data_IF_863465464961
#
_entry.id   IF_863465464961
#
_cell.length_a   1.000
_cell.length_b   1.000
_cell.length_c   1.000
_cell.angle_alpha   90.00
_cell.angle_beta   90.00
_cell.angle_gamma   90.00
#
_symmetry.space_group_name_H-M   'P 1'
#
loop_
_entity.id
_entity.type
_entity.pdbx_description
1 polymer ?
#
# COMPACT_ATOMS: atom_id res chain seq x y z
N UNK A 1 -11.78 -2.00 -20.79
CA UNK A 1 -12.45 -1.68 -19.91
C UNK A 1 -10.98 -2.16 -19.24
N UNK A 2 -10.19 -0.68 -18.39
CA UNK A 2 -9.40 -0.81 -17.52
C UNK A 2 -9.84 -1.45 -16.25
N UNK A 3 -9.16 -2.31 -15.83
CA UNK A 3 -9.02 -2.64 -14.39
C UNK A 3 -7.53 -2.59 -13.60
N UNK A 4 -7.53 -1.73 -12.90
CA UNK A 4 -6.49 -1.60 -11.75
C UNK A 4 -6.84 -1.86 -10.49
N UNK A 5 -5.47 -2.42 -9.75
CA UNK A 5 -5.29 -2.61 -8.38
C UNK A 5 -4.18 -2.15 -7.66
N UNK A 6 -4.71 -1.84 -6.66
CA UNK A 6 -3.19 -0.85 -5.53
C UNK A 6 -3.38 -1.56 -4.81
N UNK A 7 -1.72 -1.50 -4.14
CA UNK A 7 -1.21 -2.65 -2.92
C UNK A 7 -0.11 -1.40 -2.48
N UNK A 8 -1.15 -1.40 -1.03
CA UNK A 8 0.46 -0.51 -0.13
C UNK A 8 0.19 -0.94 1.47
N UNK A 9 0.76 -0.04 2.22
CA UNK A 9 0.84 0.10 3.88
C UNK A 9 -0.64 0.71 4.26
N UNK A 10 -1.00 0.59 5.29
CA UNK A 10 -2.19 0.95 6.37
C UNK A 10 -1.17 2.50 6.53
N UNK A 11 -1.57 3.83 6.32
CA UNK A 11 -1.46 4.78 6.61
C UNK A 11 -0.43 5.50 4.89
N UNK A 12 0.16 4.96 3.68
CA UNK A 12 -0.18 5.44 2.56
C UNK A 12 -0.93 5.98 2.07
N UNK A 13 -2.01 5.77 2.33
CA UNK A 13 -3.68 6.46 1.51
C UNK A 13 -3.54 5.65 0.07
N UNK A 14 -3.46 4.28 0.28
CA UNK A 14 -3.82 3.35 -0.74
C UNK A 14 -5.51 3.58 -1.10
N UNK A 15 -6.42 3.57 -0.76
CA UNK A 15 -7.90 4.24 -0.95
C UNK A 15 -7.75 5.53 -1.77
N UNK A 16 -6.99 6.46 -0.91
CA UNK A 16 -6.80 7.69 -1.78
C UNK A 16 -6.41 7.75 -2.94
N UNK A 17 -5.14 7.05 -3.49
CA UNK A 17 -4.99 6.85 -4.79
C UNK A 17 -6.22 6.37 -5.42
N UNK A 18 -6.42 4.81 -5.22
CA UNK A 18 -7.78 4.60 -6.11
C UNK A 18 -8.37 5.80 -6.29
N UNK A 19 -9.54 6.24 -5.41
CA UNK A 19 -10.18 7.31 -5.49
C UNK A 19 -9.51 8.73 -6.35
N UNK A 20 -8.83 8.81 -6.10
CA UNK A 20 -8.31 10.08 -6.94
C UNK A 20 -7.99 9.27 -8.60
N UNK A 21 -7.65 8.57 -8.92
CA UNK A 21 -7.46 7.71 -10.41
C UNK A 21 -9.07 7.82 -10.61
N UNK A 22 -10.02 7.20 -9.94
CA UNK A 22 -11.20 6.82 -9.93
C UNK A 22 -11.80 8.63 -10.81
N UNK A 23 -11.46 9.70 -9.76
CA UNK A 23 -12.42 10.71 -9.78
C UNK A 23 -11.70 11.53 -10.94
N UNK A 24 -10.33 11.62 -11.40
CA UNK A 24 -9.84 11.49 -12.47
C UNK A 24 -10.28 11.18 -14.25
N UNK A 25 -10.64 9.75 -14.23
CA UNK A 25 -11.34 9.08 -14.76
C UNK A 25 -12.45 9.35 -15.30
N UNK A 26 -13.58 9.88 -13.80
CA UNK A 26 -15.09 10.59 -13.97
C UNK A 26 -14.81 12.14 -15.00
N UNK A 27 -14.12 12.18 -14.58
CA UNK A 27 -13.55 14.27 -14.83
C UNK A 27 -13.26 14.14 -15.99
N UNK A 28 -12.67 13.05 -16.79
CA UNK A 28 -12.29 12.75 -18.23
C UNK A 28 -13.23 12.41 -18.84
N UNK A 29 -14.95 12.10 -18.22
CA UNK A 29 -16.07 11.88 -19.10
C UNK A 29 -16.25 10.01 -18.96
N UNK A 30 -14.93 9.42 -18.33
CA UNK A 30 -14.99 7.88 -18.35
C UNK A 30 -16.30 7.36 -17.50
N UNK A 31 -16.73 6.03 -17.46
CA UNK A 31 -17.26 5.06 -16.33
C UNK A 31 -16.08 5.18 -15.23
N UNK A 32 -16.32 5.03 -14.35
CA UNK A 32 -15.39 4.98 -13.21
C UNK A 32 -15.90 4.30 -12.00
N UNK A 33 -15.56 3.15 -11.14
CA UNK A 33 -15.57 2.55 -10.22
C UNK A 33 -14.31 2.08 -9.10
N UNK A 34 -14.49 2.89 -8.34
CA UNK A 34 -13.36 3.26 -6.98
C UNK A 34 -13.97 2.34 -5.74
N UNK A 35 -13.20 1.50 -4.98
CA UNK A 35 -13.54 1.16 -3.67
C UNK A 35 -11.97 0.14 -3.29
N UNK A 36 -11.80 0.37 -1.73
CA UNK A 36 -11.07 -0.41 -0.95
C UNK A 36 -12.09 -1.84 -0.65
N UNK A 37 -10.44 -2.55 -0.26
CA UNK A 37 -10.93 -3.66 0.87
C UNK A 37 -10.72 -3.41 2.18
N UNK A 38 -11.53 -3.29 3.27
CA UNK A 38 -11.10 -3.39 4.25
C UNK A 38 -11.66 -4.57 5.24
N UNK A 39 -9.79 -4.63 5.76
CA UNK A 39 -9.87 -6.02 7.27
C UNK A 39 -9.93 -5.41 8.60
N UNK A 40 -9.64 -6.10 9.31
CA UNK A 40 -9.06 -5.91 10.79
C UNK A 40 -8.12 -4.92 10.58
N UNK A 41 -7.54 -3.98 9.37
CA UNK A 41 -6.11 -3.51 9.57
C UNK A 41 -5.50 -2.28 10.21
N UNK A 42 -4.61 -2.46 10.30
CA UNK A 42 -3.90 -0.98 11.42
C UNK A 42 -3.02 -0.81 10.68
N UNK A 43 -2.17 0.45 10.85
CA UNK A 43 -0.90 0.89 10.18
C UNK A 43 -0.35 0.31 10.31
N UNK A 44 0.47 0.18 8.29
CA UNK A 44 1.57 -1.19 8.08
C UNK A 44 0.60 -2.00 7.55
N UNK A 45 -0.29 -2.35 8.09
CA UNK A 45 -0.35 -3.92 7.33
C UNK A 45 -1.14 -3.65 5.87
N UNK A 46 -0.66 -4.60 5.13
CA UNK A 46 -0.95 -4.41 3.63
C UNK A 46 -2.81 -4.34 3.56
N UNK A 47 -3.16 -2.93 2.46
CA UNK A 47 -4.29 -2.94 2.02
C UNK A 47 -4.09 -2.50 0.56
N UNK A 48 -5.45 -2.84 0.16
CA UNK A 48 -5.50 -3.04 -1.15
C UNK A 48 -6.54 -2.15 -1.53
N UNK A 49 -6.88 -1.48 -2.60
CA UNK A 49 -7.78 -0.45 -3.36
C UNK A 49 -8.05 -1.20 -5.03
N UNK A 50 -9.45 -0.76 -5.79
CA UNK A 50 -9.41 -1.26 -6.77
C UNK A 50 -10.04 -0.24 -8.03
N UNK A 51 -9.60 -0.05 -9.19
CA UNK A 51 -10.22 1.29 -9.81
C UNK A 51 -10.92 0.29 -10.93
N UNK A 52 -12.01 0.62 -11.22
CA UNK A 52 -12.22 0.34 -12.94
C UNK A 52 -13.02 1.51 -13.16
N UNK A 53 -12.26 1.63 -15.15
CA UNK A 53 -12.44 2.73 -15.99
C UNK A 53 -12.90 2.03 -17.32
N UNK A 54 -13.80 2.89 -17.91
CA UNK A 54 -14.59 2.21 -19.21
C UNK A 54 -15.01 3.35 -19.79
N UNK A 55 -15.21 2.74 -21.29
CA UNK A 55 -15.89 3.91 -21.80
C UNK A 55 -17.27 3.73 -21.97
N UNK A 56 -17.93 2.46 -21.66
CA UNK A 56 -19.11 2.24 -21.48
C UNK A 56 -19.74 1.79 -19.54
N UNK A 57 -21.13 2.21 -19.48
CA UNK A 57 -21.15 1.44 -18.20
C UNK A 57 -20.27 0.21 -17.05
N UNK A 58 -20.22 0.32 -16.04
CA UNK A 58 -19.71 -0.82 -15.35
C UNK A 58 -20.72 -1.08 -14.67
N UNK A 59 -21.03 -2.82 -15.12
CA UNK A 59 -21.69 -3.77 -14.65
C UNK A 59 -20.96 -4.64 -13.50
N UNK A 60 -19.89 -4.64 -13.81
CA UNK A 60 -18.79 -5.63 -13.17
C UNK A 60 -19.09 -5.51 -10.77
N UNK A 61 -18.88 -6.31 -10.61
CA UNK A 61 -19.13 -6.01 -8.82
C UNK A 61 -18.11 -7.05 -8.45
N UNK A 62 -17.45 -6.67 -7.17
CA UNK A 62 -16.92 -7.17 -6.54
C UNK A 62 -15.27 -7.22 -6.71
N UNK A 63 -14.16 -7.34 -6.29
CA UNK A 63 -12.91 -7.71 -6.48
C UNK A 63 -12.39 -7.97 -7.60
N UNK A 64 -11.06 -7.15 -7.79
CA UNK A 64 -10.01 -6.97 -9.58
C UNK A 64 -9.31 -8.45 -9.28
N UNK A 65 -9.74 -9.55 -9.35
CA UNK A 65 -8.49 -10.88 -9.38
C UNK A 65 -7.80 -10.87 -10.37
N UNK A 66 -8.40 -10.34 -11.65
CA UNK A 66 -7.20 -10.11 -12.82
C UNK A 66 -7.13 -8.45 -13.09
N UNK A 67 -5.93 -7.96 -12.71
CA UNK A 67 -5.93 -6.40 -12.72
C UNK A 67 -4.88 -6.30 -14.39
N UNK A 68 -5.03 -5.38 -15.24
CA UNK A 68 -4.18 -4.90 -15.65
C UNK A 68 -3.17 -3.99 -15.16
N UNK A 69 -3.20 -3.50 -14.85
CA UNK A 69 -2.02 -2.85 -13.89
C UNK A 69 -1.89 -2.96 -11.99
N UNK A 70 -1.33 -3.83 -11.77
CA UNK A 70 -0.74 -3.41 -10.44
C UNK A 70 0.28 -2.12 -9.96
N UNK A 71 -0.59 -1.59 -9.09
CA UNK A 71 0.41 -0.28 -8.35
C UNK A 71 1.08 -0.65 -6.86
N UNK A 72 2.07 -0.66 -6.83
CA UNK A 72 2.70 -1.69 -5.43
C UNK A 72 3.33 -0.42 -4.77
N UNK A 73 2.66 0.63 -3.84
CA UNK A 73 2.98 1.61 -3.19
C UNK A 73 4.52 1.21 -2.46
N UNK A 74 4.67 0.10 -1.84
CA UNK A 74 5.89 -0.67 -0.84
C UNK A 74 6.48 -1.48 -1.95
N UNK A 75 7.65 -1.79 -2.28
CA UNK A 75 8.27 -2.79 -2.64
C UNK A 75 7.99 -4.05 -2.01
N UNK A 76 8.33 -3.97 -0.32
CA UNK A 76 8.23 -4.83 0.69
C UNK A 76 7.04 -5.73 0.55
N UNK A 77 6.28 -4.86 -0.21
CA UNK A 77 4.66 -6.14 0.08
C UNK A 77 4.50 -7.07 -1.21
N UNK A 78 6.09 -7.31 -2.34
CA UNK A 78 6.24 -8.05 -3.60
C UNK A 78 6.90 -9.50 -2.67
N UNK A 79 7.80 -9.14 -1.34
CA UNK A 79 7.47 -10.22 -0.28
C UNK A 79 7.04 -11.11 0.51
N UNK A 80 5.44 -10.29 0.41
CA UNK A 80 4.34 -10.54 1.57
C UNK A 80 3.50 -11.38 0.66
N UNK A 81 3.64 -12.48 1.78
CA UNK A 81 3.26 -13.93 0.84
C UNK A 81 1.12 -13.90 1.70
N UNK A 82 0.50 -12.45 1.79
CA UNK A 82 -0.57 -12.43 2.18
C UNK A 82 -0.92 -11.06 1.35
N UNK A 83 -0.54 -9.87 1.12
CA UNK A 83 -0.77 -9.33 -0.13
C UNK A 83 -0.69 -9.89 -1.44
N UNK A 84 0.11 -10.76 -1.84
CA UNK A 84 0.32 -11.66 -3.32
C UNK A 84 0.14 -10.17 -4.09
N UNK A 85 0.84 -9.00 -4.42
CA UNK A 85 0.09 -7.98 -5.06
C UNK A 85 0.33 -8.24 -6.28
N UNK A 86 1.04 -9.66 -7.47
CA UNK A 86 1.08 -9.50 -8.81
C UNK A 86 0.15 -10.78 -9.30
N UNK A 87 -0.33 -11.87 -8.13
CA UNK A 87 -1.38 -12.60 -8.21
C UNK A 87 -2.66 -11.88 -9.54
N UNK A 88 -2.68 -13.41 -10.52
CA UNK A 88 -3.88 -12.36 -11.23
C UNK A 88 -3.34 -11.48 -12.32
N UNK A 89 -2.65 -10.76 -12.57
CA UNK A 89 -1.82 -10.18 -13.61
C UNK A 89 -1.58 -10.80 -14.42
N UNK A 90 -2.01 -10.22 -15.97
CA UNK A 90 -1.98 -11.24 -16.85
C UNK A 90 -0.85 -10.74 -17.98
N UNK A 91 -0.31 -11.26 -19.16
CA UNK A 91 0.46 -11.70 -19.92
C UNK A 91 0.37 -9.63 -20.41
N UNK A 92 1.03 -8.73 -20.43
CA UNK A 92 1.42 -7.72 -21.12
C UNK A 92 0.71 -6.62 -20.17
N UNK A 93 0.73 -7.50 -19.06
CA UNK A 93 -0.13 -6.58 -17.58
C UNK A 93 1.12 -5.19 -17.18
N UNK A 94 1.02 -4.52 -16.46
CA UNK A 94 2.26 -3.80 -15.84
C UNK A 94 2.07 -3.68 -14.03
N UNK A 95 3.34 -4.05 -14.31
CA UNK A 95 3.36 -3.72 -12.16
C UNK A 95 4.46 -2.94 -11.87
N UNK A 96 3.51 -1.31 -11.50
CA UNK A 96 3.92 -0.57 -11.27
C UNK A 96 4.69 -0.36 -9.92
N UNK A 97 5.77 -0.27 -9.23
CA UNK A 97 6.29 -0.38 -8.00
C UNK A 97 6.72 0.91 -8.08
N UNK A 98 6.76 1.14 -6.19
CA UNK A 98 7.55 2.24 -5.89
C UNK A 98 8.67 1.49 -5.31
N UNK A 99 10.23 1.99 -5.90
CA UNK A 99 11.18 1.42 -5.28
C UNK A 99 12.27 2.57 -4.90
N UNK A 100 13.06 2.33 -4.48
CA UNK A 100 13.92 3.10 -4.25
C UNK A 100 15.41 2.94 -5.56
N UNK A 101 15.28 1.57 -6.03
CA UNK A 101 15.84 1.62 -7.80
C UNK A 101 14.87 1.70 -8.63
N UNK A 102 14.96 2.99 -9.04
CA UNK A 102 14.27 3.48 -10.59
C UNK A 102 14.73 4.95 -11.17
N UNK A 103 14.48 5.51 -12.13
CA UNK A 103 13.31 4.63 -12.97
C UNK A 103 13.75 3.32 -13.82
N UNK A 104 12.86 2.35 -13.78
CA UNK A 104 13.90 1.23 -14.52
C UNK A 104 12.50 0.73 -15.03
N UNK A 105 12.54 0.42 -16.47
CA UNK A 105 11.51 -0.67 -17.02
C UNK A 105 12.07 -1.93 -18.09
N UNK A 106 11.35 -3.28 -17.07
CA UNK A 106 11.72 -4.30 -17.59
C UNK A 106 10.32 -5.55 -17.90
N UNK A 107 10.93 -6.26 -18.61
CA UNK A 107 9.76 -7.61 -18.19
C UNK A 107 10.32 -8.39 -17.92
N UNK A 108 9.51 -9.79 -17.76
CA UNK A 108 10.14 -10.83 -17.53
C UNK A 108 9.52 -12.29 -18.59
N UNK A 109 10.07 -13.47 -18.08
CA UNK A 109 10.14 -14.60 -18.87
C UNK A 109 7.73 -14.76 -19.26
N UNK A 110 7.22 -14.33 -19.01
CA UNK A 110 5.84 -14.73 -18.60
C UNK A 110 4.96 -13.20 -19.20
N UNK A 111 5.67 -12.17 -19.95
CA UNK A 111 5.57 -11.17 -20.34
C UNK A 111 4.87 -10.10 -19.92
N UNK A 112 5.10 -10.09 -17.99
CA UNK A 112 4.78 -9.19 -17.51
C UNK A 112 5.86 -8.15 -17.20
N UNK A 113 5.31 -6.80 -17.38
CA UNK A 113 6.01 -5.41 -17.64
C UNK A 113 6.15 -4.65 -16.04
N UNK A 114 7.49 -4.80 -15.39
CA UNK A 114 7.53 -3.92 -14.15
C UNK A 114 8.26 -2.62 -14.22
N UNK A 115 7.59 -1.70 -13.46
CA UNK A 115 7.63 -0.09 -14.05
C UNK A 115 8.33 0.22 -12.40
N UNK A 116 9.62 0.43 -12.54
CA UNK A 116 10.21 0.64 -10.79
C UNK A 116 10.59 2.26 -10.91
N UNK A 117 9.92 2.74 -10.13
CA UNK A 117 9.81 4.30 -9.76
C UNK A 117 9.93 4.78 -8.51
N UNK A 118 10.74 5.97 -7.67
CA UNK A 118 10.67 6.35 -6.81
C UNK A 118 9.53 7.09 -6.30
N UNK A 119 8.95 7.39 -5.82
CA UNK A 119 7.84 7.93 -4.88
C UNK A 119 8.27 8.16 -3.86
N UNK A 120 9.10 7.63 -2.64
CA UNK A 120 9.16 8.15 -1.64
C UNK A 120 10.00 9.48 -1.32
N UNK A 121 11.37 9.39 -2.18
CA UNK A 121 11.97 10.33 -1.86
C UNK A 121 11.56 11.88 -1.77
N UNK A 122 10.83 11.90 -3.50
CA UNK A 122 9.82 12.98 -3.49
C UNK A 122 9.26 13.72 -2.84
N UNK A 123 8.58 12.54 -2.05
CA UNK A 123 7.37 13.06 -1.26
C UNK A 123 8.38 13.33 -0.55
N UNK A 124 9.22 13.06 0.45
CA UNK A 124 10.07 13.38 1.51
C UNK A 124 10.51 14.77 1.34
N UNK A 125 11.40 14.88 0.09
CA UNK A 125 11.65 16.14 -0.61
C UNK A 125 10.84 16.90 -0.50
N UNK A 126 9.38 16.95 -0.77
CA UNK A 126 8.61 17.76 -1.26
C UNK A 126 7.32 18.07 0.20
N UNK A 127 6.35 16.95 0.61
CA UNK A 127 5.44 17.32 1.65
C UNK A 127 6.13 16.86 2.92
N UNK A 128 7.39 16.33 3.20
CA UNK A 128 8.20 16.03 4.31
C UNK A 128 7.60 15.07 4.93
N UNK A 129 7.43 13.64 3.92
CA UNK A 129 6.01 12.69 4.75
C UNK A 129 6.14 11.52 3.43
N UNK A 130 6.40 10.35 3.66
CA UNK A 130 6.43 9.44 3.05
C UNK A 130 4.97 8.79 2.94
N UNK A 131 4.35 9.98 2.55
CA UNK A 131 2.61 9.79 1.96
C UNK A 131 2.46 9.69 0.32
N UNK A 132 2.76 8.61 -0.63
CA UNK A 132 2.96 8.71 -2.22
C UNK A 132 1.93 8.42 -2.42
N UNK A 133 0.46 8.69 -2.24
CA UNK A 133 -0.95 8.46 -2.51
C UNK A 133 -1.08 9.40 -3.63
N UNK A 134 -0.65 10.26 -4.10
CA UNK A 134 -0.89 11.29 -5.30
C UNK A 134 -0.14 10.81 -6.26
N UNK A 135 1.46 10.42 -5.96
CA UNK A 135 2.20 9.72 -6.71
C UNK A 135 1.72 8.97 -7.52
N UNK A 136 1.61 8.11 -6.86
CA UNK A 136 0.68 6.31 -7.27
C UNK A 136 -0.70 6.47 -7.89
N UNK A 137 -1.14 7.62 -7.54
CA UNK A 137 -2.38 8.30 -8.70
C UNK A 137 -1.75 8.62 -9.82
N UNK A 138 -1.07 9.52 -9.86
CA UNK A 138 -0.62 9.77 -10.50
C UNK A 138 0.14 9.05 -11.81
N UNK A 139 0.89 8.19 -11.28
CA UNK A 139 1.81 7.31 -12.31
C UNK A 139 0.91 6.54 -12.79
N UNK A 140 -0.51 5.96 -12.02
CA UNK A 140 -1.24 5.01 -12.91
C UNK A 140 -2.31 5.77 -13.61
N UNK A 141 -2.39 7.01 -13.40
CA UNK A 141 -3.43 7.79 -14.39
C UNK A 141 -2.87 8.00 -15.72
N UNK A 142 -1.51 8.14 -16.02
CA UNK A 142 -0.74 8.55 -16.95
C UNK A 142 -0.75 6.89 -17.87
N UNK A 143 -0.59 5.78 -17.23
CA UNK A 143 -0.54 4.68 -17.44
C UNK A 143 -1.79 4.13 -18.19
N UNK A 144 -2.90 4.72 -17.63
CA UNK A 144 -4.23 4.55 -18.04
C UNK A 144 -4.75 5.87 -19.33
N UNK A 145 -4.00 6.23 -20.08
CA UNK A 145 -4.07 7.50 -20.83
C UNK A 145 -4.73 8.45 -20.21
N UNK A 146 -5.14 9.07 -19.11
CA UNK A 146 -5.22 10.40 -18.70
C UNK A 146 -4.53 11.32 -18.41
N UNK A 147 -5.14 12.52 -18.93
CA UNK A 147 -4.22 13.59 -18.87
C UNK A 147 -4.27 14.58 -17.55
N UNK A 148 -3.07 14.94 -17.58
CA UNK A 148 -2.36 15.56 -16.39
C UNK A 148 -3.63 16.63 -15.80
N UNK A 149 -4.38 17.12 -16.93
CA UNK A 149 -5.36 18.15 -16.09
C UNK A 149 -6.85 17.56 -15.53
N UNK A 150 -7.31 16.15 -15.10
CA UNK A 150 -7.80 16.00 -14.64
C UNK A 150 -7.23 15.05 -13.42
N UNK A 151 -5.95 14.43 -13.52
CA UNK A 151 -4.99 14.01 -12.46
C UNK A 151 -5.50 15.16 -11.12
N UNK A 152 -5.22 16.75 -11.84
CA UNK A 152 -4.82 18.08 -11.13
C UNK A 152 -5.83 18.36 -10.77
N UNK A 153 -7.89 18.14 -11.18
CA UNK A 153 -8.94 18.49 -10.74
C UNK A 153 -8.90 17.39 -9.37
N UNK A 154 -8.63 16.01 -9.71
CA UNK A 154 -9.25 14.77 -8.59
C UNK A 154 -8.26 14.95 -7.44
N UNK A 155 -6.88 15.46 -7.74
CA UNK A 155 -6.40 15.67 -6.47
C UNK A 155 -7.13 16.62 -5.83
N UNK A 156 -6.57 17.91 -5.90
CA UNK A 156 -7.98 19.23 -5.39
C UNK A 156 -9.26 18.76 -4.81
N UNK A 157 -10.15 18.02 -5.55
CA UNK A 157 -10.84 17.69 -4.87
C UNK A 157 -10.79 16.70 -3.47
N UNK A 158 -10.44 15.52 -3.76
CA UNK A 158 -10.24 14.55 -2.65
C UNK A 158 -9.68 15.30 -1.42
N UNK A 159 -8.82 16.58 -1.91
CA UNK A 159 -7.51 16.54 -0.71
C UNK A 159 -8.23 17.71 0.10
N UNK A 160 -9.03 18.49 -0.96
CA UNK A 160 -9.95 19.18 0.21
C UNK A 160 -11.11 18.58 0.93
N UNK A 161 -11.62 17.33 0.61
CA UNK A 161 -12.43 16.81 1.55
C UNK A 161 -12.25 15.90 2.37
N UNK A 162 -10.86 15.85 2.64
CA UNK A 162 -10.04 15.38 3.31
C UNK A 162 -9.31 16.49 4.51
N UNK A 163 -9.92 17.73 4.34
CA UNK A 163 -9.16 18.47 5.24
C UNK A 163 -7.67 19.13 5.31
N UNK A 164 -7.34 18.57 4.00
CA UNK A 164 -5.79 19.11 3.83
C UNK A 164 -5.57 20.37 3.68
N UNK A 165 -4.64 21.04 4.45
CA UNK A 165 -4.43 22.73 4.52
C UNK A 165 -3.69 23.11 3.21
N UNK A 166 -4.34 24.42 2.57
CA UNK A 166 -4.14 24.79 1.45
C UNK A 166 -2.48 24.68 0.95
N UNK A 167 -1.20 25.15 1.75
CA UNK A 167 -0.09 24.73 1.53
C UNK A 167 0.71 23.58 1.26
N UNK A 168 -0.10 22.13 2.03
CA UNK A 168 0.04 20.94 1.75
C UNK A 168 -0.76 20.52 0.55
N UNK A 169 -1.76 21.19 -0.35
CA UNK A 169 -2.60 20.78 -1.53
C UNK A 169 -1.35 21.29 -2.52
N UNK A 170 -0.68 22.37 -2.63
CA UNK A 170 -0.02 23.10 -3.49
C UNK A 170 1.38 22.04 -3.34
N UNK A 171 2.00 21.54 -2.47
CA UNK A 171 3.19 20.68 -2.17
C UNK A 171 2.37 19.74 -3.04
N UNK A 172 1.01 18.92 -2.46
CA UNK A 172 0.63 17.72 -3.00
C UNK A 172 0.95 17.81 -4.79
N UNK A 173 0.02 18.89 -5.60
CA UNK A 173 -0.22 19.30 -6.98
C UNK A 173 1.64 19.46 -7.41
N UNK A 174 2.43 19.75 -6.79
CA UNK A 174 3.92 19.93 -7.14
C UNK A 174 4.44 18.43 -7.19
N UNK A 175 3.94 17.97 -6.19
CA UNK A 175 4.29 16.29 -6.48
C UNK A 175 3.88 15.58 -7.65
N UNK A 176 2.22 15.37 -7.69
CA UNK A 176 1.70 14.85 -8.96
C UNK A 176 2.06 15.67 -10.11
N UNK A 177 2.54 16.56 -10.25
CA UNK A 177 3.06 16.69 -11.31
C UNK A 177 4.36 16.27 -12.21
N UNK A 178 5.30 16.61 -10.84
CA UNK A 178 6.60 15.88 -11.29
C UNK A 178 6.55 14.62 -10.88
N UNK A 179 5.92 13.69 -10.50
CA UNK A 179 5.27 12.48 -10.50
C UNK A 179 5.03 11.56 -12.10
N UNK A 180 3.80 12.35 -12.47
CA UNK A 180 3.18 12.34 -14.00
C UNK A 180 4.41 12.69 -15.00
N UNK A 181 4.82 13.95 -14.99
CA UNK A 181 5.59 13.73 -16.02
C UNK A 181 7.00 12.83 -16.02
N UNK A 182 7.54 12.55 -14.85
CA UNK A 182 8.48 11.15 -15.13
C UNK A 182 8.25 9.59 -15.03
N UNK A 183 6.90 9.43 -15.01
CA UNK A 183 6.74 8.41 -14.57
C UNK A 183 6.52 7.66 -16.82
N UNK A 184 7.11 6.73 -17.30
CA UNK A 184 7.32 6.89 -18.43
C UNK A 184 5.96 6.07 -19.25
N UNK A 185 5.69 6.37 -20.62
CA UNK A 185 4.49 6.28 -21.27
C UNK A 185 4.71 4.69 -21.35
N UNK A 186 3.68 4.22 -21.27
CA UNK A 186 3.38 2.67 -21.53
C UNK A 186 2.20 2.72 -22.54
N UNK A 187 1.56 1.64 -23.48
CA UNK A 187 0.94 1.16 -24.04
C UNK A 187 0.35 -0.30 -23.44
N UNK A 188 -1.13 -0.62 -22.73
CA UNK A 188 -1.06 -1.79 -21.78
C UNK A 188 -1.35 -2.98 -23.16
N UNK A 189 -0.35 -4.05 -22.82
CA UNK A 189 -0.49 -4.85 -24.56
C UNK A 189 -1.74 -6.73 -23.75
N UNK A 190 -2.24 -5.96 -22.77
CA UNK A 190 -3.64 -7.29 -22.25
C UNK A 190 -4.13 -7.38 -23.34
N UNK A 191 -4.55 -8.47 -24.03
CA UNK A 191 -5.49 -9.25 -24.42
C UNK A 191 -6.29 -9.69 -23.69
N UNK A 192 -8.12 -9.44 -24.80
CA UNK A 192 -9.09 -9.13 -23.96
C UNK A 192 -9.09 -10.76 -24.06
N UNK A 193 -8.86 -11.20 -22.52
CA UNK A 193 -8.92 -12.45 -21.67
C UNK A 193 -10.78 -12.61 -21.59
N UNK A 194 -11.36 -13.95 -22.52
CA UNK A 194 -12.72 -13.89 -22.32
C UNK A 194 -12.98 -14.18 -20.68
N UNK A 195 -14.20 -13.58 -20.62
CA UNK A 195 -14.89 -13.58 -19.00
C UNK A 195 -14.82 -15.17 -19.41
N UNK A 196 -14.21 -15.65 -17.32
CA UNK A 196 -14.05 -17.27 -17.37
C UNK A 196 -15.33 -17.12 -16.42
N UNK A 197 -16.30 -18.04 -17.12
CA UNK A 197 -17.50 -18.63 -16.35
C UNK A 197 -17.01 -18.81 -15.29
N UNK A 198 -17.60 -18.43 -13.95
CA UNK A 198 -17.26 -18.94 -12.59
C UNK A 198 -18.39 -19.89 -12.93
N UNK A 199 -18.44 -20.91 -12.47
CA UNK A 199 -18.96 -22.40 -11.95
C UNK A 199 -19.77 -21.63 -10.28
N UNK A 200 -20.65 -21.69 -10.66
CA UNK A 200 -21.54 -21.45 -8.92
C UNK A 200 -21.58 -22.97 -8.38
N UNK A 201 -20.50 -23.16 -7.26
CA UNK A 201 -20.56 -24.17 -6.65
C UNK A 201 -21.70 -24.20 -5.20
N UNK A 202 -22.31 -24.91 -5.40
CA UNK A 202 -23.39 -24.74 -4.28
C UNK A 202 -23.29 -24.53 -2.97
N UNK A 203 -23.61 -23.84 -2.20
CA UNK A 203 -23.36 -23.76 -0.98
C UNK A 203 -23.43 -25.50 -0.59
N UNK A 204 -22.36 -25.90 -0.11
CA UNK A 204 -22.68 -27.16 1.16
C UNK A 204 -23.41 -27.03 2.14
N UNK A 205 -24.52 -27.26 2.24
CA UNK A 205 -25.71 -27.13 3.14
C UNK A 205 -25.48 -27.98 4.23
N UNK A 206 -23.99 -27.87 4.85
CA UNK A 206 -24.04 -27.95 6.14
C UNK A 206 -24.50 -27.62 7.61
N UNK A 207 -25.35 -28.44 7.82
CA UNK A 207 -26.13 -28.61 9.39
C UNK A 207 -25.64 -28.51 10.58
N UNK A 208 -24.30 -27.14 11.08
CA UNK A 208 -23.56 -26.49 12.47
C UNK A 208 -23.64 -24.87 12.58
N UNK A 209 -25.16 -24.92 13.24
CA UNK A 209 -24.74 -23.20 13.04
C UNK A 209 -24.71 -22.55 14.82
N UNK A 210 -23.32 -22.88 15.30
CA UNK A 210 -23.13 -22.79 16.61
C UNK A 210 -21.57 -22.89 16.82
N UNK A 211 -20.63 -22.18 16.53
CA UNK A 211 -18.87 -21.70 16.75
C UNK A 211 -18.76 -21.41 18.23
N UNK A 212 -18.83 -22.28 19.28
CA UNK A 212 -18.38 -21.82 20.30
C UNK A 212 -16.80 -21.44 20.27
N UNK A 213 -16.19 -20.32 20.03
CA UNK A 213 -14.91 -20.66 20.18
C UNK A 213 -13.83 -20.17 21.49
N UNK A 214 -13.68 -22.46 21.79
CA UNK A 214 -12.73 -22.56 23.04
C UNK A 214 -11.84 -22.80 23.03
N UNK A 215 -11.24 -21.74 22.01
CA UNK A 215 -9.62 -21.91 21.51
C UNK A 215 -9.15 -20.49 21.64
N UNK A 216 -7.78 -20.74 22.30
CA UNK A 216 -6.80 -19.70 23.44
C UNK A 216 -6.72 -18.53 22.58
N UNK A 217 -6.17 -17.51 22.62
CA UNK A 217 -5.85 -16.51 21.55
C UNK A 217 -4.43 -16.88 20.96
N UNK A 218 -4.75 -16.66 19.68
CA UNK A 218 -3.38 -17.08 18.67
C UNK A 218 -2.96 -16.20 17.80
N UNK A 219 -3.04 -15.10 18.24
CA UNK A 219 -1.70 -13.96 17.96
C UNK A 219 -0.34 -13.98 17.64
N UNK A 220 -0.38 -14.67 18.82
CA UNK A 220 1.45 -15.36 18.62
C UNK A 220 1.80 -15.55 17.07
N UNK A 221 0.49 -16.38 16.30
CA UNK A 221 0.89 -17.02 14.71
C UNK A 221 0.77 -15.75 13.81
N UNK A 222 0.34 -14.79 14.49
CA UNK A 222 0.23 -13.75 13.14
C UNK A 222 1.62 -13.04 13.14
N UNK A 223 2.41 -13.26 12.29
CA UNK A 223 3.82 -12.83 11.91
C UNK A 223 3.10 -11.32 11.49
N UNK A 224 4.07 -10.52 12.03
CA UNK A 224 3.02 -8.75 11.48
C UNK A 224 4.66 -8.35 11.36
N UNK A 225 5.93 -8.68 11.43
CA UNK A 225 6.98 -8.21 11.33
C UNK A 225 7.59 -7.22 10.13
N UNK A 226 6.59 -7.98 8.95
CA UNK A 226 6.74 -7.33 7.88
C UNK A 226 6.14 -6.56 7.38
N UNK A 227 5.26 -5.71 8.34
CA UNK A 227 4.33 -4.31 8.12
C UNK A 227 5.49 -3.06 8.24
N UNK A 228 6.69 -3.50 8.76
CA UNK A 228 7.94 -2.57 9.45
C UNK A 228 8.10 -1.68 7.85
N UNK A 229 7.88 0.00 7.67
CA UNK A 229 8.71 0.64 6.83
C UNK A 229 9.79 1.57 7.74
N UNK A 230 9.96 1.26 9.05
CA UNK A 230 11.00 0.90 9.86
C UNK A 230 10.76 0.67 11.22
N UNK A 231 12.04 0.33 11.31
CA UNK A 231 12.11 -0.42 13.11
C UNK A 231 12.62 0.40 14.47
N UNK A 232 12.56 0.19 15.00
CA UNK A 232 13.38 0.62 16.27
C UNK A 232 14.49 -0.49 16.27
N UNK A 233 15.73 0.33 17.17
CA UNK A 233 16.89 0.00 17.19
C UNK A 233 17.56 0.63 18.10
N UNK A 234 17.45 -0.21 19.76
CA UNK A 234 18.19 0.13 20.96
C UNK A 234 19.68 0.24 21.12
N UNK A 235 20.34 1.51 21.43
CA UNK A 235 21.36 1.60 21.71
C UNK A 235 21.20 1.15 23.22
N UNK A 236 21.90 0.10 23.45
CA UNK A 236 21.86 -0.40 24.80
C UNK A 236 23.07 0.44 25.64
N UNK A 237 23.74 0.70 25.43
CA UNK A 237 24.99 1.95 26.02
C UNK A 237 24.49 2.96 26.33
N UNK A 238 23.18 3.09 26.30
CA UNK A 238 22.19 4.42 26.51
C UNK A 238 21.44 3.93 27.43
N UNK A 239 20.42 2.80 27.23
CA UNK A 239 19.49 2.42 27.76
C UNK A 239 19.71 2.28 29.32
N UNK A 240 18.96 2.98 30.03
CA UNK A 240 18.35 2.62 31.34
C UNK A 240 18.03 1.64 31.92
N UNK A 241 17.24 0.74 31.11
CA UNK A 241 16.46 -0.49 31.94
C UNK A 241 14.89 0.46 32.42
N UNK A 242 14.43 1.56 32.14
CA UNK A 242 13.79 2.22 32.79
C UNK A 242 12.11 1.39 32.20
N UNK A 243 12.08 0.61 31.08
CA UNK A 243 10.68 -0.17 30.71
C UNK A 243 9.42 1.05 30.24
N UNK A 244 9.70 1.75 29.90
CA UNK A 244 8.79 2.76 29.46
C UNK A 244 8.52 2.48 28.08
N UNK A 245 9.31 2.26 26.96
CA UNK A 245 9.41 0.99 25.48
C UNK A 245 8.55 0.18 26.13
N UNK A 246 8.70 -1.10 26.88
CA UNK A 246 8.36 -1.92 27.08
C UNK A 246 6.72 -1.51 27.49
N UNK A 247 6.20 -1.16 28.50
CA UNK A 247 4.57 -0.18 28.90
C UNK A 247 4.22 -0.03 27.84
N UNK A 248 5.04 1.05 26.90
CA UNK A 248 3.97 1.48 25.87
C UNK A 248 4.07 1.06 24.45
N UNK A 249 4.33 -0.27 24.33
CA UNK A 249 4.51 -0.93 22.94
C UNK A 249 2.80 -1.81 22.96
N UNK A 250 2.04 -1.31 21.84
CA UNK A 250 0.36 -1.94 21.91
C UNK A 250 0.28 -2.98 21.54
N UNK A 251 1.72 -3.56 20.83
CA UNK A 251 1.33 -4.72 20.09
C UNK A 251 1.69 -5.71 20.99
N UNK A 252 2.76 -5.31 22.20
CA UNK A 252 3.47 -6.35 23.25
C UNK A 252 4.61 -7.40 22.56
N UNK A 253 5.26 -6.56 21.64
CA UNK A 253 6.69 -6.95 20.39
C UNK A 253 7.41 -6.61 21.98
N UNK A 254 7.90 -6.28 23.12
CA UNK A 254 8.69 -5.77 23.85
C UNK A 254 8.74 -6.91 24.95
N UNK A 255 9.34 -7.21 24.77
CA UNK A 255 10.49 -7.88 25.93
C UNK A 255 11.21 -7.87 26.46
N UNK A 256 11.62 -7.77 28.13
CA UNK A 256 13.25 -7.76 28.94
C UNK A 256 13.43 -8.78 29.26
N UNK A 257 15.04 -8.61 29.22
CA UNK A 257 16.22 -9.45 29.97
C UNK A 257 16.09 -9.33 31.26
N UNK A 258 17.45 -10.02 31.65
CA UNK A 258 17.56 -10.25 33.13
C UNK A 258 18.00 -8.92 33.55
N UNK A 259 18.51 -7.89 32.69
CA UNK A 259 19.27 -6.51 32.79
C UNK A 259 18.15 -5.48 32.96
N UNK A 260 16.71 -6.22 32.76
CA UNK A 260 15.48 -4.99 32.11
C UNK A 260 15.59 -4.30 31.33
N UNK A 261 16.26 -4.41 30.50
CA UNK A 261 16.72 -4.04 29.01
C UNK A 261 15.71 -4.51 27.68
N UNK A 262 15.03 -3.85 27.06
CA UNK A 262 13.71 -4.43 26.36
C UNK A 262 14.98 -5.04 24.79
N UNK A 263 14.42 -5.74 24.62
CA UNK A 263 14.50 -6.89 23.93
C UNK A 263 13.43 -7.04 23.02
N UNK A 264 13.13 -6.70 21.89
CA UNK A 264 12.19 -6.39 20.51
C UNK A 264 11.97 -8.07 19.68
N UNK A 265 10.69 -8.65 19.59
CA UNK A 265 10.10 -9.32 18.71
C UNK A 265 10.10 -8.74 17.22
N UNK A 266 11.32 -8.94 16.33
CA UNK A 266 10.86 -8.65 14.83
C UNK A 266 9.95 -9.37 14.14
N UNK A 267 9.59 -10.25 14.78
CA UNK A 267 8.89 -11.13 13.97
C UNK A 267 7.22 -10.51 14.26
N UNK A 268 6.99 -9.64 15.17
CA UNK A 268 5.83 -9.38 15.44
C UNK A 268 5.61 -7.70 15.99
N UNK A 269 6.88 -6.77 15.92
CA UNK A 269 7.12 -5.62 15.62
C UNK A 269 6.55 -4.87 14.53
N UNK A 270 5.71 -4.07 14.53
CA UNK A 270 4.71 -3.21 13.12
C UNK A 270 5.80 -2.14 12.67
N UNK A 271 6.65 -1.91 13.39
CA UNK A 271 7.54 -0.34 13.27
C UNK A 271 6.89 0.86 13.61
N UNK A 272 5.56 0.34 14.45
CA UNK A 272 5.11 2.02 14.82
C UNK A 272 5.73 3.26 15.46
N UNK A 273 6.78 2.95 16.38
CA UNK A 273 7.68 3.77 16.65
C UNK A 273 7.41 4.74 17.80
N UNK A 274 6.12 4.32 18.76
CA UNK A 274 5.74 4.95 19.67
C UNK A 274 6.86 4.59 20.77
N UNK A 275 7.61 3.26 20.48
CA UNK A 275 8.90 3.40 21.41
C UNK A 275 10.08 3.78 21.78
N UNK A 276 9.99 4.77 20.51
CA UNK A 276 11.44 5.60 19.56
C UNK A 276 10.80 6.76 19.95
N UNK A 277 9.67 7.54 20.15
CA UNK A 277 8.94 8.80 20.61
C UNK A 277 8.89 8.70 22.22
N UNK A 278 8.20 7.95 23.24
CA UNK A 278 8.43 7.41 24.27
C UNK A 278 9.92 7.20 24.95
N UNK A 279 11.09 7.08 24.56
CA UNK A 279 12.18 7.11 25.36
C UNK A 279 12.87 8.40 26.17
N UNK A 280 12.33 8.48 27.25
CA UNK A 280 12.89 10.02 28.09
C UNK A 280 13.86 10.02 27.43
N UNK A 281 15.28 9.20 26.97
CA UNK A 281 16.58 9.24 27.17
C UNK A 281 16.63 9.22 25.56
N UNK A 282 16.04 8.93 24.60
CA UNK A 282 16.06 9.12 23.19
C UNK A 282 17.07 7.75 22.98
N UNK A 283 17.35 6.26 23.73
CA UNK A 283 17.61 5.83 23.46
C UNK A 283 17.56 4.74 22.35
N UNK A 284 16.56 4.92 21.75
CA UNK A 284 15.99 3.90 20.17
C UNK A 284 15.89 5.19 19.57
N UNK A 285 16.15 4.54 18.21
CA UNK A 285 16.96 5.47 16.76
C UNK A 285 15.62 4.95 15.82
N UNK A 286 15.03 5.58 14.77
CA UNK A 286 14.26 4.67 13.63
C UNK A 286 14.89 4.07 12.58
N UNK A 287 15.16 3.20 12.07
CA UNK A 287 16.18 2.94 10.78
C UNK A 287 15.11 2.28 9.53
N UNK A 288 15.45 2.31 8.27
CA UNK A 288 14.44 2.20 7.33
C UNK A 288 14.93 0.68 7.35
N UNK A 289 13.50 0.14 7.40
CA UNK A 289 13.67 -1.35 7.05
C UNK A 289 13.83 -1.54 4.99
N UNK A 290 14.77 -2.13 5.29
CA UNK A 290 15.01 -2.51 3.86
C UNK A 290 15.60 -4.05 3.25
N UNK A 291 15.65 -4.85 4.51
CA UNK A 291 15.28 -6.39 4.14
C UNK A 291 14.51 -7.34 5.06
N UNK A 292 13.44 -8.22 4.50
CA UNK A 292 12.78 -8.52 5.40
C UNK A 292 13.62 -9.97 5.82
N UNK A 293 13.61 -10.02 7.21
CA UNK A 293 14.06 -11.17 7.64
C UNK A 293 13.05 -11.92 7.83
N UNK A 294 13.20 -12.91 6.65
CA UNK A 294 12.34 -14.30 6.35
C UNK A 294 12.79 -15.34 7.45
#
# INVERSE_FOLDING_TARGET
MLRIRFHGRGGQGVKTSSRILGRAAFSAGLFAQDFPIYGAERRGAPVTAFTRISHSPIMERGYIFNPHIVVVMDETLLADAQARPLEGLPRGGVALINSARGPMVSEDQAGHVFMRINFTDPALRIIGKPIVSVSAAAAAAKLCGLRKQHVEEAVREELAELGVRDELLQKNLTLMSETYDNTPRYSIKVDEESERVVELVDPVSGRVVFSDVFAAGNAVRRSTGNWRVFRPVVDYGKCTGCKVCFVYCPDSAISLDAENKPVIDYEHCKGCLICVVECPIRAISSVREVEIFA
#
